data_IF_607486440500
#
_entry.id   IF_607486440500
#
_cell.length_a   1.000
_cell.length_b   1.000
_cell.length_c   1.000
_cell.angle_alpha   90.00
_cell.angle_beta   90.00
_cell.angle_gamma   90.00
#
_symmetry.space_group_name_H-M   'P 1'
#
loop_
_entity.id
_entity.type
_entity.pdbx_description
1 polymer ?
#
# COMPACT_ATOMS: atom_id res chain seq x y z
N UNK A 1 20.67 0.52 -3.52
CA UNK A 1 20.54 0.07 -5.35
C UNK A 1 20.45 -1.21 -5.21
N UNK A 2 21.87 -2.02 -5.35
CA UNK A 2 21.92 -3.73 -5.32
C UNK A 2 21.35 -4.38 -4.72
N UNK A 3 20.62 -4.09 -3.62
CA UNK A 3 19.88 -4.73 -2.90
C UNK A 3 18.23 -5.03 -3.51
N UNK A 4 18.32 -3.49 -3.76
CA UNK A 4 16.50 -3.08 -4.50
C UNK A 4 16.53 -4.45 -5.63
N UNK A 5 17.60 -4.33 -6.33
CA UNK A 5 17.46 -5.05 -7.71
C UNK A 5 17.43 -6.87 -7.10
N UNK A 6 18.12 -7.31 -6.50
CA UNK A 6 18.58 -8.49 -6.08
C UNK A 6 17.09 -8.85 -5.18
N UNK A 7 16.64 -8.42 -4.58
CA UNK A 7 15.00 -8.64 -4.32
C UNK A 7 14.07 -8.81 -5.01
N UNK A 8 14.04 -7.66 -6.23
CA UNK A 8 13.34 -7.85 -7.77
C UNK A 8 13.47 -8.95 -8.18
N UNK A 9 14.86 -9.15 -8.43
CA UNK A 9 15.15 -10.91 -9.34
C UNK A 9 14.83 -11.56 -8.38
N UNK A 10 15.28 -11.82 -7.32
CA UNK A 10 15.70 -13.17 -6.90
C UNK A 10 16.98 -13.65 -7.35
N UNK A 11 18.05 -12.77 -7.60
CA UNK A 11 19.24 -12.70 -7.57
C UNK A 11 20.31 -12.18 -6.06
N UNK A 12 21.43 -13.02 -5.67
CA UNK A 12 22.08 -12.83 -4.94
C UNK A 12 22.99 -11.29 -5.15
N UNK A 13 22.78 -10.65 -3.75
CA UNK A 13 23.37 -9.15 -3.75
C UNK A 13 24.62 -9.04 -4.79
N UNK A 14 25.13 -8.41 -5.82
CA UNK A 14 26.06 -8.21 -6.36
C UNK A 14 26.82 -6.88 -6.11
N UNK A 15 27.49 -6.19 -5.24
CA UNK A 15 28.17 -4.83 -5.15
C UNK A 15 29.31 -5.06 -5.98
N UNK A 16 29.33 -3.33 -6.30
CA UNK A 16 30.60 -3.11 -7.57
C UNK A 16 32.12 -3.18 -6.01
N UNK A 17 33.08 -3.74 -6.06
CA UNK A 17 34.51 -4.21 -5.37
C UNK A 17 34.66 -2.68 -5.28
N UNK A 18 34.71 -1.25 -5.98
CA UNK A 18 34.83 -0.16 -5.57
C UNK A 18 33.70 0.55 -4.33
N UNK A 19 32.80 0.17 -4.72
CA UNK A 19 31.57 0.13 -3.12
C UNK A 19 32.18 -0.58 -1.93
N UNK A 20 32.92 -1.71 -2.19
CA UNK A 20 32.97 -2.65 -0.89
C UNK A 20 34.31 -2.16 -0.58
N UNK A 21 35.28 -1.40 -1.21
CA UNK A 21 36.20 -0.87 -0.76
C UNK A 21 36.13 0.45 -0.06
N UNK A 22 35.54 1.24 -0.44
CA UNK A 22 34.48 2.30 0.28
C UNK A 22 34.41 2.02 1.96
N UNK A 23 33.63 1.28 1.90
CA UNK A 23 32.75 0.74 3.03
C UNK A 23 33.88 -0.19 3.86
N UNK A 24 35.02 -0.42 3.43
CA UNK A 24 36.14 -1.01 4.00
C UNK A 24 37.03 0.08 4.46
N UNK A 25 37.21 0.89 3.83
CA UNK A 25 37.95 2.18 4.19
C UNK A 25 37.56 2.81 5.41
N UNK A 26 38.55 2.84 6.89
CA UNK A 26 38.64 3.20 7.86
C UNK A 26 38.38 4.27 8.34
N UNK A 27 38.64 5.00 7.43
CA UNK A 27 38.30 6.33 8.28
C UNK A 27 36.87 7.13 7.71
N UNK A 28 35.93 6.71 7.99
CA UNK A 28 34.55 6.98 8.19
C UNK A 28 34.34 7.79 9.63
N UNK A 29 34.72 7.37 10.23
CA UNK A 29 35.23 8.06 11.18
C UNK A 29 35.95 9.42 11.62
N UNK A 30 36.71 9.70 10.76
CA UNK A 30 37.10 10.71 10.28
C UNK A 30 36.81 11.67 9.66
N UNK A 31 36.00 11.58 8.70
CA UNK A 31 34.98 12.45 7.47
C UNK A 31 33.87 12.57 8.44
N UNK A 32 33.06 11.89 9.18
CA UNK A 32 31.47 11.61 9.66
C UNK A 32 31.55 11.93 10.83
N UNK A 33 30.94 12.91 11.61
CA UNK A 33 30.95 13.10 13.40
C UNK A 33 29.40 13.27 13.85
N UNK A 34 29.38 12.93 14.92
CA UNK A 34 27.66 12.65 15.11
C UNK A 34 26.38 12.76 14.78
N UNK A 35 25.63 13.22 14.40
CA UNK A 35 24.68 12.39 13.83
C UNK A 35 24.70 11.94 12.06
N UNK A 36 25.26 12.42 11.23
CA UNK A 36 25.98 12.12 10.23
C UNK A 36 26.34 10.34 10.20
N UNK A 37 27.38 10.62 11.00
CA UNK A 37 27.88 8.87 11.07
C UNK A 37 26.79 7.71 12.07
N UNK A 38 26.06 8.56 12.60
CA UNK A 38 25.02 7.25 12.86
C UNK A 38 23.90 7.06 11.79
N UNK A 39 23.57 7.94 11.23
CA UNK A 39 23.19 7.69 9.91
C UNK A 39 23.62 6.64 8.71
N UNK A 40 24.86 6.96 8.38
CA UNK A 40 25.62 5.94 8.27
C UNK A 40 25.59 4.64 8.97
N UNK A 41 26.42 4.37 9.27
CA UNK A 41 25.95 3.31 10.60
C UNK A 41 25.02 2.04 10.48
N UNK A 42 23.49 3.45 11.08
CA UNK A 42 22.18 3.02 11.04
C UNK A 42 22.22 2.15 9.46
N UNK A 43 21.90 2.93 8.29
CA UNK A 43 22.16 2.16 6.89
C UNK A 43 22.79 0.53 6.52
N UNK A 44 24.02 0.72 7.14
CA UNK A 44 25.06 0.20 7.07
C UNK A 44 24.27 -1.10 7.79
N UNK A 45 23.85 -1.07 9.05
CA UNK A 45 23.13 -2.02 9.40
C UNK A 45 22.42 -2.58 9.02
N UNK A 46 21.02 -1.63 8.35
CA UNK A 46 19.78 -2.24 7.72
C UNK A 46 20.11 -2.97 5.91
N UNK A 47 21.30 -2.01 5.59
CA UNK A 47 21.67 -3.16 4.21
C UNK A 47 22.51 -4.58 4.66
N UNK A 48 23.40 -4.27 5.73
CA UNK A 48 23.67 -5.75 6.00
C UNK A 48 22.61 -6.54 6.03
N UNK A 49 21.73 -6.52 7.24
CA UNK A 49 20.55 -7.35 7.65
C UNK A 49 19.75 -7.57 6.20
N UNK A 50 19.74 -6.54 5.04
CA UNK A 50 19.15 -7.25 3.69
C UNK A 50 19.93 -8.06 2.97
N UNK A 51 20.99 -7.73 2.75
CA UNK A 51 22.25 -8.27 2.04
C UNK A 51 22.13 -10.01 2.45
N UNK A 52 22.08 -10.42 3.99
CA UNK A 52 21.96 -11.47 4.55
C UNK A 52 20.32 -11.79 4.38
N UNK A 53 19.58 -11.58 4.27
CA UNK A 53 18.51 -11.46 4.17
C UNK A 53 17.73 -12.22 2.25
N UNK A 54 18.67 -11.46 1.38
CA UNK A 54 18.60 -11.72 0.09
C UNK A 54 19.45 -13.10 0.04
N UNK A 55 19.13 -14.05 -0.01
CA UNK A 55 19.64 -15.28 -0.47
C UNK A 55 18.90 -15.22 -1.53
N UNK A 56 19.46 -15.30 -2.86
CA UNK A 56 19.27 -15.80 -4.34
C UNK A 56 19.48 -16.89 -4.69
N UNK A 57 18.83 -17.66 -5.99
CA UNK A 57 19.36 -18.35 -6.28
C UNK A 57 20.98 -18.68 -7.24
N UNK A 58 21.17 -17.81 -6.91
CA UNK A 58 22.72 -17.96 -7.24
C UNK A 58 23.72 -18.67 -7.12
N UNK A 59 25.09 -18.73 -7.75
CA UNK A 59 25.94 -19.80 -7.39
C UNK A 59 26.37 -19.89 -6.22
N UNK A 60 27.29 -20.88 -5.51
CA UNK A 60 28.06 -20.84 -4.30
C UNK A 60 28.78 -19.53 -4.20
N UNK A 61 29.26 -19.06 -4.98
CA UNK A 61 30.97 -18.12 -5.01
C UNK A 61 29.82 -16.87 -5.51
N UNK A 62 28.96 -16.35 -6.32
CA UNK A 62 28.14 -15.71 -5.45
C UNK A 62 27.30 -15.41 -4.59
N UNK A 63 26.60 -15.89 -3.98
CA UNK A 63 26.62 -16.17 -2.32
C UNK A 63 27.97 -15.71 -0.86
N UNK A 64 28.87 -16.50 -1.67
CA UNK A 64 30.22 -16.45 -0.70
C UNK A 64 30.47 -14.64 -1.07
N UNK A 65 30.66 -13.88 -1.94
CA UNK A 65 30.73 -12.63 -2.31
C UNK A 65 29.46 -11.76 -1.82
N UNK A 66 28.65 -12.51 -1.44
CA UNK A 66 27.67 -11.29 -0.81
C UNK A 66 27.85 -11.31 0.40
N UNK A 67 28.01 -12.67 1.16
CA UNK A 67 28.63 -12.99 2.67
C UNK A 67 29.63 -11.99 3.45
N UNK A 68 30.97 -12.16 2.02
CA UNK A 68 31.44 -11.28 2.59
C UNK A 68 31.59 -9.36 2.38
N UNK A 69 30.88 -9.24 1.63
CA UNK A 69 30.14 -8.13 1.51
C UNK A 69 29.77 -7.30 2.63
N UNK A 70 28.70 -8.31 2.95
CA UNK A 70 27.89 -8.34 4.68
C UNK A 70 28.76 -8.42 5.62
N UNK A 71 29.69 -8.95 5.74
CA UNK A 71 30.76 -9.18 6.78
C UNK A 71 31.84 -7.53 6.56
N UNK A 72 31.96 -7.37 5.49
CA UNK A 72 32.71 -5.80 5.60
C UNK A 72 31.75 -4.66 5.82
N UNK A 73 30.41 -4.80 5.96
CA UNK A 73 29.73 -3.83 6.12
C UNK A 73 29.45 -4.05 8.27
N UNK A 74 29.80 -5.13 8.92
CA UNK A 74 29.08 -5.26 10.21
C UNK A 74 30.04 -5.00 11.05
N UNK A 75 29.22 -3.80 11.76
CA UNK A 75 29.29 -3.34 13.09
C UNK A 75 29.17 -4.21 14.57
N UNK A 76 30.05 -4.50 15.44
CA UNK A 76 29.65 -5.92 16.63
C UNK A 76 28.38 -5.55 17.10
N UNK A 77 27.61 -5.96 16.71
CA UNK A 77 26.26 -6.39 17.18
C UNK A 77 25.67 -7.92 16.90
N UNK A 78 25.10 -8.61 18.19
CA UNK A 78 25.05 -10.20 17.68
C UNK A 78 23.96 -10.16 17.18
N UNK A 79 24.27 -11.37 16.05
CA UNK A 79 22.86 -11.54 14.99
C UNK A 79 21.55 -11.60 15.23
N UNK A 80 21.29 -11.29 14.61
CA UNK A 80 19.79 -11.16 15.03
C UNK A 80 19.23 -12.18 14.11
N UNK A 81 18.53 -13.73 14.66
CA UNK A 81 18.24 -14.68 14.60
C UNK A 81 17.01 -14.47 13.01
N UNK A 82 17.99 -15.01 11.94
CA UNK A 82 17.17 -14.76 10.90
C UNK A 82 15.98 -15.74 10.26
N UNK A 83 14.71 -15.18 9.93
CA UNK A 83 13.64 -15.63 9.20
C UNK A 83 13.72 -16.28 8.14
N UNK A 84 14.35 -17.51 7.97
CA UNK A 84 14.57 -18.32 6.96
C UNK A 84 12.67 -18.13 5.99
N UNK A 85 12.58 -18.51 5.00
CA UNK A 85 11.25 -18.49 4.24
C UNK A 85 10.77 -19.77 4.52
N UNK A 86 9.72 -19.20 4.98
CA UNK A 86 8.73 -20.49 4.92
C UNK A 86 9.07 -21.53 4.33
N UNK A 87 9.02 -22.72 3.99
CA UNK A 87 8.26 -23.78 2.97
C UNK A 87 6.15 -23.33 3.03
N UNK A 88 6.05 -23.88 1.65
CA UNK A 88 4.22 -23.80 1.71
C UNK A 88 3.42 -24.10 2.57
N UNK A 89 4.10 -25.80 3.13
CA UNK A 89 3.07 -25.81 4.75
C UNK A 89 3.51 -24.91 5.85
N UNK A 90 4.79 -24.71 5.97
CA UNK A 90 4.68 -23.29 7.39
C UNK A 90 4.12 -22.17 6.94
N UNK A 91 3.77 -21.11 6.34
CA UNK A 91 3.22 -20.52 5.49
C UNK A 91 1.49 -20.57 5.43
N UNK A 92 0.92 -21.64 5.84
CA UNK A 92 -0.54 -22.17 6.12
C UNK A 92 -0.70 -21.48 7.34
N UNK A 93 -0.48 -21.21 8.78
CA UNK A 93 -0.37 -20.43 9.17
C UNK A 93 -0.59 -19.36 9.34
N UNK A 94 0.01 -18.75 8.34
CA UNK A 94 0.45 -17.33 8.19
C UNK A 94 -0.88 -17.11 7.42
N UNK A 95 -1.00 -17.90 6.21
CA UNK A 95 -2.16 -17.69 5.35
C UNK A 95 -3.32 -17.68 6.12
N UNK A 96 -3.71 -18.06 6.71
CA UNK A 96 -4.71 -18.51 7.87
C UNK A 96 -5.16 -17.72 8.82
N UNK A 97 -4.15 -17.04 9.45
CA UNK A 97 -3.75 -15.72 10.50
C UNK A 97 -4.39 -14.63 9.13
N UNK A 98 -4.19 -14.25 8.39
CA UNK A 98 -4.49 -13.52 7.25
C UNK A 98 -6.11 -13.59 6.44
N UNK A 99 -6.10 -14.73 6.35
CA UNK A 99 -7.83 -15.07 6.23
C UNK A 99 -8.66 -14.52 7.07
N UNK A 100 -8.10 -14.96 8.38
CA UNK A 100 -9.31 -14.89 9.87
C UNK A 100 -9.09 -12.96 9.97
N UNK A 101 -8.10 -12.78 9.70
CA UNK A 101 -7.97 -11.17 9.60
C UNK A 101 -9.35 -10.03 8.65
N UNK A 102 -9.40 -10.87 7.73
CA UNK A 102 -10.35 -10.85 7.10
C UNK A 102 -11.65 -10.87 7.39
N UNK A 103 -12.05 -11.72 8.11
CA UNK A 103 -13.23 -12.38 8.26
C UNK A 103 -14.44 -11.45 9.35
N UNK A 104 -14.86 -9.82 8.93
CA UNK A 104 -14.90 -9.33 9.71
C UNK A 104 -15.71 -8.06 8.75
N UNK A 105 -17.15 -7.59 9.29
CA UNK A 105 -17.99 -7.06 7.92
C UNK A 105 -17.81 -5.60 7.62
N UNK A 106 -16.32 -5.27 7.59
CA UNK A 106 -15.59 -4.10 7.85
C UNK A 106 -14.62 -4.62 6.53
N UNK A 107 -14.16 -5.87 6.15
CA UNK A 107 -13.05 -5.97 5.10
C UNK A 107 -13.93 -5.72 4.09
N UNK A 108 -12.83 -5.22 3.28
CA UNK A 108 -13.59 -5.13 1.35
C UNK A 108 -13.41 -6.16 0.62
N UNK A 109 -12.28 -7.82 1.42
CA UNK A 109 -12.27 -8.64 0.51
C UNK A 109 -13.55 -9.29 1.02
N UNK A 110 -14.00 -9.90 2.31
CA UNK A 110 -15.24 -10.31 2.66
C UNK A 110 -16.02 -10.12 1.88
N UNK A 111 -16.25 -8.63 1.89
CA UNK A 111 -17.41 -7.86 0.89
C UNK A 111 -17.51 -8.10 -0.36
N UNK A 112 -16.64 -8.59 -1.65
CA UNK A 112 -16.07 -8.81 -2.22
C UNK A 112 -16.78 -10.73 -2.29
N UNK A 113 -16.20 -11.27 -1.12
CA UNK A 113 -16.17 -12.66 -1.59
C UNK A 113 -18.06 -13.24 -1.76
N UNK A 114 -18.28 -12.41 -0.55
CA UNK A 114 -19.92 -12.23 -0.73
C UNK A 114 -20.34 -12.11 -2.09
N UNK A 115 -20.22 -10.89 -2.73
CA UNK A 115 -21.00 -10.57 -3.36
C UNK A 115 -20.58 -11.13 -4.69
N UNK A 116 -19.20 -11.76 -4.93
CA UNK A 116 -18.74 -12.86 -6.31
C UNK A 116 -19.83 -14.03 -5.82
N UNK A 117 -19.68 -14.83 -4.87
CA UNK A 117 -20.50 -15.95 -4.28
C UNK A 117 -21.94 -15.57 -4.68
N UNK A 118 -22.53 -14.62 -4.19
CA UNK A 118 -23.97 -14.48 -4.41
C UNK A 118 -23.68 -14.40 -5.93
N UNK A 119 -23.05 -13.44 -6.71
CA UNK A 119 -23.84 -13.17 -8.48
C UNK A 119 -23.19 -14.84 -8.68
N UNK A 120 -22.12 -15.39 -8.64
CA UNK A 120 -22.46 -16.81 -8.92
C UNK A 120 -23.27 -17.47 -8.96
N UNK A 121 -24.12 -17.84 -8.13
CA UNK A 121 -25.28 -18.52 -7.49
C UNK A 121 -26.76 -18.19 -7.99
N UNK A 122 -27.45 -16.59 -8.49
CA UNK A 122 -28.14 -16.15 -9.10
C UNK A 122 -27.33 -16.26 -10.73
N UNK A 123 -26.32 -15.73 -10.90
CA UNK A 123 -26.53 -15.99 -12.39
C UNK A 123 -26.22 -17.25 -12.94
N UNK A 124 -25.90 -18.62 -12.06
CA UNK A 124 -26.17 -19.70 -12.45
C UNK A 124 -27.57 -20.34 -12.61
N UNK A 125 -28.47 -19.87 -11.09
CA UNK A 125 -29.74 -19.93 -11.29
C UNK A 125 -30.38 -19.23 -12.19
N UNK A 126 -30.30 -17.81 -13.07
CA UNK A 126 -30.96 -17.57 -14.03
C UNK A 126 -30.47 -18.47 -14.65
N UNK A 127 -29.14 -18.58 -15.35
CA UNK A 127 -29.05 -19.36 -16.69
C UNK A 127 -29.35 -20.87 -16.96
N UNK A 128 -30.48 -21.04 -15.48
CA UNK A 128 -30.86 -22.45 -15.50
C UNK A 128 -32.26 -22.32 -15.78
N UNK A 129 -32.90 -21.46 -15.60
CA UNK A 129 -34.59 -20.68 -15.40
C UNK A 129 -34.36 -20.31 -17.02
N UNK A 130 -33.27 -19.69 -17.41
CA UNK A 130 -33.27 -19.47 -19.20
C UNK A 130 -33.13 -20.72 -19.80
N UNK A 131 -34.27 -20.21 -21.06
CA UNK A 131 -34.42 -21.68 -21.94
C UNK A 131 -33.11 -20.81 -23.01
N UNK A 132 -31.54 -20.79 -22.70
CA UNK A 132 -30.81 -20.49 -23.35
C UNK A 132 -29.42 -21.82 -23.15
N UNK A 133 -29.30 -22.01 -24.50
CA UNK A 133 -28.21 -23.45 -24.16
C UNK A 133 -26.82 -23.69 -23.73
N UNK A 134 -26.61 -22.30 -23.50
CA UNK A 134 -25.16 -21.65 -22.95
C UNK A 134 -25.42 -21.37 -21.56
N UNK A 135 -26.28 -21.05 -20.74
CA UNK A 135 -26.53 -20.75 -19.46
C UNK A 135 -25.48 -20.59 -18.30
N UNK A 136 -24.50 -21.36 -18.72
CA UNK A 136 -23.41 -21.46 -17.41
C UNK A 136 -22.22 -20.12 -18.26
N UNK A 137 -22.59 -19.85 -19.44
CA UNK A 137 -21.37 -18.28 -19.63
C UNK A 137 -21.87 -17.27 -18.58
N UNK A 138 -23.16 -17.07 -18.51
CA UNK A 138 -23.61 -15.86 -17.12
C UNK A 138 -22.74 -15.72 -15.97
N UNK A 139 -23.21 -16.83 -15.18
CA UNK A 139 -22.02 -16.78 -14.26
C UNK A 139 -20.73 -17.15 -14.17
N UNK A 140 -19.67 -17.34 -15.31
CA UNK A 140 -18.51 -17.22 -15.94
C UNK A 140 -18.78 -15.87 -16.09
N UNK A 141 -19.03 -15.47 -17.08
CA UNK A 141 -18.83 -13.95 -17.52
C UNK A 141 -19.25 -13.11 -16.36
N UNK A 142 -19.67 -13.31 -14.94
CA UNK A 142 -19.50 -12.40 -14.03
C UNK A 142 -18.49 -12.22 -13.06
N UNK A 143 -17.85 -13.39 -12.94
CA UNK A 143 -16.68 -14.09 -12.37
C UNK A 143 -15.61 -14.14 -12.80
N UNK A 144 -15.36 -13.84 -13.98
CA UNK A 144 -14.07 -13.09 -15.35
C UNK A 144 -14.23 -11.67 -15.00
N UNK A 145 -15.15 -10.89 -14.75
CA UNK A 145 -15.38 -8.98 -14.59
C UNK A 145 -14.99 -8.68 -13.43
N UNK A 146 -15.54 -9.37 -12.33
CA UNK A 146 -16.00 -9.02 -11.33
C UNK A 146 -14.40 -8.76 -10.15
N UNK A 147 -13.90 -7.48 -9.95
CA UNK A 147 -13.10 -6.92 -9.22
C UNK A 147 -13.41 -6.69 -7.73
N UNK A 148 -12.43 -6.63 -6.66
CA UNK A 148 -12.84 -5.96 -5.91
C UNK A 148 -13.21 -4.38 -5.68
N UNK A 149 -12.65 -3.94 -6.83
CA UNK A 149 -12.72 -2.46 -7.17
C UNK A 149 -14.14 -2.18 -8.44
N UNK A 150 -14.51 -1.00 -8.08
CA UNK A 150 -15.90 -1.03 -8.71
C UNK A 150 -15.34 -0.60 -10.58
N UNK A 151 -14.18 0.52 -10.40
CA UNK A 151 -13.73 0.82 -11.92
C UNK A 151 -12.91 0.21 -12.42
N UNK A 152 -12.48 -1.22 -12.02
CA UNK A 152 -12.14 -2.29 -12.52
C UNK A 152 -12.77 -3.09 -12.91
N UNK A 153 -13.97 -3.37 -11.94
CA UNK A 153 -15.21 -4.39 -12.92
C UNK A 153 -15.80 -3.95 -13.55
N UNK A 154 -15.80 -2.17 -14.13
CA UNK A 154 -16.79 -1.29 -14.95
C UNK A 154 -15.93 -1.73 -16.26
N UNK A 155 -14.52 -0.88 -15.91
CA UNK A 155 -13.51 -1.23 -17.19
C UNK A 155 -13.15 -2.64 -17.92
N UNK A 156 -13.56 -3.76 -17.01
CA UNK A 156 -13.45 -5.10 -17.64
C UNK A 156 -15.02 -5.62 -18.16
N UNK A 157 -16.12 -5.02 -17.49
CA UNK A 157 -17.16 -5.32 -17.90
C UNK A 157 -17.31 -5.18 -19.39
N UNK A 158 -16.88 -3.30 -19.53
CA UNK A 158 -17.32 -2.80 -21.20
C UNK A 158 -15.68 -3.08 -22.30
N UNK A 159 -14.71 -3.70 -21.52
CA UNK A 159 -13.76 -4.55 -22.39
C UNK A 159 -14.35 -6.24 -22.72
N UNK A 160 -14.64 -6.62 -21.92
CA UNK A 160 -15.26 -8.16 -22.24
C UNK A 160 -16.47 -7.61 -23.36
N UNK A 161 -17.39 -6.88 -22.93
CA UNK A 161 -18.56 -6.94 -23.77
C UNK A 161 -18.20 -6.47 -25.43
N UNK A 162 -17.14 -5.06 -25.27
CA UNK A 162 -16.40 -4.62 -26.90
C UNK A 162 -15.74 -5.63 -27.22
N UNK A 163 -14.71 -6.28 -26.46
CA UNK A 163 -14.66 -7.55 -27.28
C UNK A 163 -15.19 -8.31 -27.58
N UNK A 164 -16.12 -8.71 -26.64
CA UNK A 164 -16.84 -10.52 -27.61
C UNK A 164 -17.63 -9.70 -28.14
N UNK A 165 -18.15 -8.53 -28.58
CA UNK A 165 -18.74 -8.20 -30.13
C UNK A 165 -17.98 -8.05 -31.22
N UNK A 166 -16.63 -7.79 -30.85
CA UNK A 166 -15.65 -7.48 -32.23
C UNK A 166 -15.37 -8.72 -32.30
N UNK A 167 -14.54 -9.74 -31.35
CA UNK A 167 -14.09 -11.63 -31.59
C UNK A 167 -15.50 -12.28 -32.37
N UNK A 168 -16.50 -11.90 -32.07
CA UNK A 168 -17.88 -12.66 -32.63
C UNK A 168 -17.97 -12.47 -33.63
N UNK A 169 -18.24 -10.68 -33.88
CA UNK A 169 -18.23 -10.67 -35.33
C UNK A 169 -17.12 -11.09 -36.35
N UNK A 170 -15.67 -10.48 -36.44
CA UNK A 170 -15.06 -11.28 -37.41
C UNK A 170 -15.12 -12.42 -37.56
N UNK A 171 -15.01 -13.63 -36.27
CA UNK A 171 -15.01 -14.75 -36.44
C UNK A 171 -16.77 -15.50 -37.00
N UNK A 172 -17.95 -14.79 -37.05
CA UNK A 172 -19.30 -15.22 -37.87
C UNK A 172 -18.88 -14.50 -39.06
N UNK A 173 -18.52 -13.68 -39.79
CA UNK A 173 -17.85 -12.73 -40.78
C UNK A 173 -16.92 -13.84 -41.91
N UNK A 174 -15.87 -14.69 -40.86
CA UNK A 174 -15.05 -15.43 -41.55
C UNK A 174 -15.56 -16.94 -42.14
N UNK A 175 -16.49 -17.12 -41.28
CA UNK A 175 -17.22 -18.92 -41.21
C UNK A 175 -18.27 -18.61 -42.51
N UNK A 176 -19.25 -17.34 -42.42
CA UNK A 176 -20.39 -16.63 -43.54
C UNK A 176 -19.69 -16.81 -44.59
N UNK A 177 -18.57 -16.24 -44.71
CA UNK A 177 -17.35 -15.77 -45.99
C UNK A 177 -17.04 -17.51 -46.53
N UNK A 178 -16.29 -17.67 -45.70
CA UNK A 178 -15.51 -18.63 -46.34
C UNK A 178 -15.90 -20.35 -46.24
N UNK A 179 -17.47 -20.45 -45.49
CA UNK A 179 -17.55 -21.99 -45.05
C UNK A 179 -17.02 -22.91 -45.23
N UNK A 180 -15.61 -22.44 -44.10
CA UNK A 180 -14.73 -23.80 -43.62
C UNK A 180 -14.89 -24.81 -43.11
N UNK A 181 -14.20 -25.98 -43.54
CA UNK A 181 -14.83 -27.20 -43.01
C UNK A 181 -14.13 -26.93 -41.65
N UNK A 182 -13.80 -28.41 -40.58
CA UNK A 182 -13.78 -28.66 -39.14
C UNK A 182 -12.70 -28.26 -39.31
N UNK A 183 -11.58 -28.47 -40.18
CA UNK A 183 -9.95 -28.19 -40.03
C UNK A 183 -9.33 -27.00 -39.70
N UNK A 184 -9.92 -26.30 -41.03
CA UNK A 184 -9.12 -24.78 -41.04
C UNK A 184 -9.81 -24.20 -39.80
N UNK A 185 -11.06 -24.45 -39.56
CA UNK A 185 -11.85 -23.57 -37.97
C UNK A 185 -11.12 -24.05 -36.85
N UNK A 186 -10.59 -25.58 -37.05
CA UNK A 186 -9.56 -25.58 -35.50
C UNK A 186 -8.51 -24.11 -35.95
N UNK A 187 -7.49 -25.06 -37.04
CA UNK A 187 -6.42 -23.68 -37.27
C UNK A 187 -6.66 -22.43 -36.69
N UNK A 188 -7.45 -21.90 -36.78
CA UNK A 188 -8.08 -20.42 -36.40
C UNK A 188 -8.51 -20.52 -35.09
N UNK A 189 -8.83 -21.54 -34.13
CA UNK A 189 -8.96 -21.81 -33.39
C UNK A 189 -7.91 -21.47 -32.13
N UNK A 190 -6.96 -22.51 -32.87
CA UNK A 190 -5.85 -22.27 -31.99
C UNK A 190 -4.40 -20.96 -32.37
N UNK A 191 -5.13 -20.52 -33.37
CA UNK A 191 -4.28 -18.92 -33.82
C UNK A 191 -4.98 -18.10 -32.67
N UNK A 192 -6.46 -18.38 -32.36
CA UNK A 192 -6.95 -17.44 -31.22
C UNK A 192 -6.63 -17.54 -30.00
N UNK A 193 -6.08 -19.10 -29.68
CA UNK A 193 -6.03 -19.18 -28.18
C UNK A 193 -4.51 -18.71 -28.80
N UNK A 194 -3.27 -18.93 -29.33
CA UNK A 194 -2.43 -18.23 -29.25
C UNK A 194 -2.09 -16.47 -29.22
N UNK A 195 -2.43 -16.22 -29.83
CA UNK A 195 -2.81 -14.72 -30.13
C UNK A 195 -3.50 -14.07 -28.55
N UNK A 196 -4.39 -14.89 -28.00
CA UNK A 196 -5.14 -14.57 -26.75
C UNK A 196 -3.55 -14.28 -25.75
N UNK A 197 -2.81 -15.61 -25.60
CA UNK A 197 -1.87 -15.34 -24.43
C UNK A 197 -0.83 -14.22 -24.85
N UNK A 198 -0.40 -14.33 -25.52
CA UNK A 198 0.33 -12.95 -26.94
C UNK A 198 -0.03 -11.84 -26.06
N UNK A 199 -1.58 -11.84 -26.46
CA UNK A 199 -1.95 -10.38 -26.24
C UNK A 199 -2.29 -10.06 -24.72
N UNK A 200 -2.80 -11.27 -24.27
CA UNK A 200 -3.28 -10.54 -22.37
C UNK A 200 -2.81 -10.13 -21.76
N UNK A 201 -1.59 -9.36 -21.57
CA UNK A 201 -0.99 -8.61 -21.26
C UNK A 201 -1.10 -7.08 -21.78
N UNK A 202 -0.93 -6.88 -23.03
CA UNK A 202 -1.11 -5.80 -23.63
C UNK A 202 -2.57 -4.60 -23.80
N UNK A 203 -3.50 -5.99 -23.69
CA UNK A 203 -5.16 -5.04 -23.35
C UNK A 203 -6.01 -6.13 -23.35
N UNK A 204 -7.00 -5.88 -21.93
CA UNK A 204 -8.12 -7.24 -21.61
C UNK A 204 -9.24 -7.05 -23.13
N UNK A 205 -9.57 -6.19 -23.47
CA UNK A 205 -10.25 -6.28 -24.79
C UNK A 205 -9.92 -6.67 -25.68
N UNK A 206 -8.63 -6.86 -26.28
CA UNK A 206 -8.55 -7.69 -27.26
C UNK A 206 -8.27 -9.14 -26.80
N UNK A 207 -7.81 -9.31 -25.95
CA UNK A 207 -7.58 -10.52 -25.50
C UNK A 207 -8.94 -11.42 -25.25
N UNK A 208 -10.07 -10.26 -25.20
CA UNK A 208 -11.74 -10.90 -24.74
C UNK A 208 -11.96 -11.15 -26.34
N UNK A 209 -11.70 -10.36 -27.39
CA UNK A 209 -11.61 -11.08 -29.05
C UNK A 209 -11.59 -11.89 -29.22
N UNK A 210 -10.26 -12.43 -28.60
CA UNK A 210 -9.68 -13.49 -29.23
C UNK A 210 -10.31 -14.99 -28.78
N UNK A 211 -10.80 -14.39 -27.82
CA UNK A 211 -11.82 -15.38 -26.72
C UNK A 211 -13.08 -15.92 -27.35
N UNK A 212 -13.63 -14.55 -27.86
CA UNK A 212 -15.14 -14.36 -28.63
C UNK A 212 -14.49 -15.01 -29.96
N UNK A 213 -13.95 -15.01 -30.51
CA UNK A 213 -13.53 -15.66 -32.11
C UNK A 213 -13.24 -17.34 -32.09
N UNK A 214 -12.27 -17.54 -30.82
CA UNK A 214 -11.89 -18.53 -30.57
C UNK A 214 -13.09 -19.42 -30.27
N UNK A 215 -14.07 -18.93 -29.50
CA UNK A 215 -15.41 -19.91 -29.21
C UNK A 215 -16.57 -20.26 -30.24
N UNK A 216 -16.42 -18.80 -31.23
CA UNK A 216 -17.15 -19.47 -32.59
C UNK A 216 -16.81 -20.20 -33.35
N UNK A 217 -15.57 -20.37 -33.41
CA UNK A 217 -14.77 -21.29 -34.14
C UNK A 217 -15.06 -22.61 -33.76
N UNK A 218 -14.75 -22.93 -32.29
CA UNK A 218 -14.82 -24.32 -31.69
C UNK A 218 -16.57 -24.67 -32.11
N UNK A 219 -17.47 -23.50 -31.41
CA UNK A 219 -18.80 -24.44 -31.66
C UNK A 219 -19.56 -24.36 -32.97
N UNK A 220 -19.10 -23.57 -33.94
CA UNK A 220 -19.24 -23.61 -35.39
C UNK A 220 -18.54 -25.20 -36.04
N UNK A 221 -17.11 -25.58 -35.48
CA UNK A 221 -16.59 -27.15 -35.50
C UNK A 221 -17.83 -27.99 -34.82
N UNK A 222 -18.38 -27.75 -33.81
CA UNK A 222 -19.58 -28.83 -33.25
C UNK A 222 -20.80 -29.19 -34.10
N UNK A 223 -20.78 -27.62 -34.68
CA UNK A 223 -22.37 -27.91 -35.33
C UNK A 223 -23.21 -27.10 -35.15
N UNK A 224 -22.65 -26.46 -33.93
CA UNK A 224 -23.80 -25.58 -33.51
C UNK A 224 -24.59 -24.33 -34.75
N UNK A 225 -26.06 -23.57 -34.48
CA UNK A 225 -26.27 -22.63 -35.27
C UNK A 225 -25.48 -21.29 -34.81
N UNK A 226 -25.11 -21.11 -35.75
CA UNK A 226 -24.26 -19.49 -35.14
C UNK A 226 -24.91 -18.43 -34.95
N UNK A 227 -26.22 -18.70 -35.39
CA UNK A 227 -26.89 -17.21 -35.17
C UNK A 227 -27.31 -17.15 -34.12
N UNK A 228 -28.00 -18.04 -33.26
CA UNK A 228 -28.54 -18.90 -31.69
C UNK A 228 -27.15 -18.81 -31.14
N UNK A 229 -26.16 -18.91 -30.98
CA UNK A 229 -24.93 -18.98 -30.39
C UNK A 229 -24.25 -17.49 -30.52
N UNK A 230 -24.51 -16.55 -31.22
CA UNK A 230 -23.42 -15.25 -31.23
C UNK A 230 -24.86 -14.43 -30.59
N UNK A 231 -25.92 -14.80 -30.12
CA UNK A 231 -26.86 -14.18 -29.70
C UNK A 231 -26.79 -14.54 -28.21
N UNK A 232 -26.71 -15.21 -27.64
CA UNK A 232 -26.77 -15.98 -26.77
C UNK A 232 -25.22 -16.12 -25.93
N UNK A 233 -24.09 -15.77 -26.77
CA UNK A 233 -22.78 -15.29 -25.86
C UNK A 233 -22.76 -13.60 -25.71
N UNK A 234 -23.56 -12.97 -26.60
CA UNK A 234 -23.64 -11.35 -26.37
C UNK A 234 -24.56 -11.11 -25.51
N UNK A 235 -25.72 -11.87 -25.19
CA UNK A 235 -26.92 -11.90 -24.26
C UNK A 235 -26.64 -12.32 -22.55
N UNK A 236 -25.81 -13.05 -22.53
CA UNK A 236 -25.31 -14.07 -21.15
C UNK A 236 -24.29 -13.09 -21.12
N UNK A 237 -23.27 -12.63 -21.96
CA UNK A 237 -22.06 -11.49 -21.34
C UNK A 237 -22.59 -10.30 -20.68
N UNK A 238 -23.71 -9.73 -21.64
CA UNK A 238 -23.95 -8.74 -21.23
C UNK A 238 -24.59 -8.47 -19.76
N UNK A 239 -25.60 -9.62 -19.20
CA UNK A 239 -26.54 -10.59 -18.10
C UNK A 239 -25.25 -10.26 -17.55
N UNK A 240 -24.62 -11.28 -17.70
CA UNK A 240 -23.33 -11.29 -16.48
C UNK A 240 -22.50 -10.52 -15.88
N UNK A 241 -22.34 -8.76 -16.98
CA UNK A 241 -21.66 -8.08 -16.44
C UNK A 241 -22.93 -6.91 -15.43
N UNK A 242 -23.63 -7.08 -15.84
CA UNK A 242 -24.96 -6.47 -15.42
C UNK A 242 -25.15 -6.73 -14.07
N UNK A 243 -25.28 -7.92 -13.90
CA UNK A 243 -25.23 -8.96 -12.82
C UNK A 243 -24.15 -8.51 -11.50
N UNK A 244 -22.98 -8.42 -12.64
CA UNK A 244 -21.43 -8.14 -11.59
C UNK A 244 -21.97 -6.05 -11.28
N UNK A 245 -22.53 -5.36 -11.90
CA UNK A 245 -22.91 -3.86 -11.41
C UNK A 245 -23.73 -3.64 -11.07
N UNK A 246 -25.07 -4.45 -11.01
CA UNK A 246 -26.25 -4.20 -9.84
C UNK A 246 -25.59 -5.05 -8.39
N UNK A 247 -24.72 -5.93 -8.43
CA UNK A 247 -24.28 -6.52 -7.01
C UNK A 247 -23.39 -5.41 -6.32
N UNK A 248 -22.88 -4.42 -7.18
CA UNK A 248 -21.92 -3.60 -6.47
C UNK A 248 -23.25 -2.08 -5.95
N UNK A 249 -24.13 -1.99 -6.85
CA UNK A 249 -24.84 -0.94 -6.14
C UNK A 249 -25.68 -1.63 -4.59
N UNK A 250 -25.63 -2.99 -4.63
CA UNK A 250 -26.58 -3.40 -3.50
C UNK A 250 -25.99 -3.69 -2.10
N UNK A 251 -24.81 -3.76 -2.58
CA UNK A 251 -23.59 -4.16 -1.27
C UNK A 251 -22.05 -3.77 -1.31
N UNK A 252 -22.06 -1.99 -1.77
CA UNK A 252 -21.36 -1.35 -1.65
C UNK A 252 -20.42 -1.53 -0.55
N UNK A 253 -18.74 -1.84 -1.32
CA UNK A 253 -17.82 -0.99 -0.60
C UNK A 253 -16.79 -0.32 -0.58
N UNK A 254 -17.76 1.03 -0.63
CA UNK A 254 -16.90 2.22 -1.01
C UNK A 254 -15.88 2.66 -0.32
N UNK A 255 -14.45 3.26 -0.84
CA UNK A 255 -13.89 3.64 0.38
C UNK A 255 -13.92 4.93 0.49
N UNK A 256 -14.52 5.89 -0.37
CA UNK A 256 -15.22 7.18 -0.22
C UNK A 256 -15.56 7.50 1.23
N UNK A 257 -16.63 7.04 1.52
CA UNK A 257 -17.25 7.24 2.82
C UNK A 257 -15.93 6.75 4.58
N UNK A 258 -15.23 6.49 3.92
CA UNK A 258 -13.96 5.58 4.60
C UNK A 258 -12.86 6.56 4.69
N UNK A 259 -12.54 7.33 3.64
CA UNK A 259 -11.51 8.44 3.63
C UNK A 259 -10.96 9.18 5.17
N UNK A 260 -12.36 9.70 5.43
CA UNK A 260 -12.13 10.39 7.14
C UNK A 260 -11.38 9.83 8.22
N UNK A 261 -11.91 8.50 8.28
CA UNK A 261 -11.64 7.12 8.88
C UNK A 261 -9.80 7.17 8.65
N UNK A 262 -9.29 6.92 7.64
CA UNK A 262 -8.20 6.47 6.85
C UNK A 262 -7.53 7.68 7.31
N UNK A 263 -7.90 8.87 7.14
CA UNK A 263 -7.04 10.26 7.37
C UNK A 263 -6.59 9.70 9.16
N UNK A 264 -7.65 9.81 10.08
CA UNK A 264 -7.74 10.06 11.16
C UNK A 264 -6.90 8.73 11.53
N UNK A 265 -6.51 7.72 11.17
CA UNK A 265 -5.80 6.92 11.58
C UNK A 265 -4.62 6.73 11.29
N UNK A 266 -3.91 7.75 10.14
CA UNK A 266 -3.11 8.13 9.39
C UNK A 266 -2.44 8.95 10.39
N UNK A 267 -2.97 10.39 11.09
CA UNK A 267 -2.93 11.26 12.13
C UNK A 267 -2.44 11.00 13.23
N UNK A 268 -3.39 9.95 13.83
CA UNK A 268 -3.02 9.46 15.20
C UNK A 268 -1.62 8.67 15.05
N UNK A 269 -1.32 8.15 14.02
CA UNK A 269 -0.32 7.01 13.65
C UNK A 269 1.37 8.46 14.01
N UNK A 270 0.62 9.45 12.91
CA UNK A 270 2.21 10.54 12.50
C UNK A 270 1.99 11.07 14.15
N UNK A 271 0.72 11.07 15.21
CA UNK A 271 1.05 12.11 16.13
C UNK A 271 1.87 11.10 17.49
N UNK A 272 1.57 10.00 17.47
CA UNK A 272 2.14 8.60 18.37
C UNK A 272 3.94 8.54 17.59
N UNK A 273 4.18 8.71 16.77
CA UNK A 273 5.75 8.96 16.01
C UNK A 273 6.35 10.10 16.69
N UNK A 274 5.77 10.97 16.11
CA UNK A 274 6.16 12.50 16.68
C UNK A 274 6.42 12.15 18.47
N UNK A 275 5.09 11.97 18.81
CA UNK A 275 5.28 11.53 20.53
C UNK A 275 6.15 11.12 20.98
N UNK A 276 5.73 9.65 20.07
CA UNK A 276 7.14 8.53 20.56
C UNK A 276 8.98 9.17 20.42
N UNK A 277 9.03 10.10 19.55
CA UNK A 277 10.69 10.74 18.95
C UNK A 277 10.38 11.60 20.24
N UNK A 278 9.54 12.51 20.85
CA UNK A 278 10.00 13.67 21.07
C UNK A 278 10.15 12.79 22.78
N UNK A 279 9.13 11.99 23.29
CA UNK A 279 9.67 11.55 24.23
C UNK A 279 11.03 10.66 25.38
N UNK A 280 11.34 10.26 24.29
CA UNK A 280 13.16 10.04 24.04
C UNK A 280 13.86 11.18 24.17
N UNK A 281 13.58 12.09 24.13
CA UNK A 281 13.92 13.79 24.84
C UNK A 281 13.96 13.80 26.46
N UNK A 282 12.92 13.44 26.65
CA UNK A 282 12.25 13.57 27.98
C UNK A 282 13.20 12.37 29.31
N UNK A 283 13.42 11.21 28.66
CA UNK A 283 14.19 9.92 29.12
C UNK A 283 14.71 9.39 28.28
N UNK A 284 16.06 9.47 27.73
CA UNK A 284 17.15 8.97 27.00
C UNK A 284 17.79 7.95 27.67
N UNK A 285 17.55 7.65 29.20
CA UNK A 285 18.43 6.41 29.79
C UNK A 285 17.80 5.34 30.04
N UNK A 286 16.44 5.28 29.81
CA UNK A 286 15.61 4.25 30.39
C UNK A 286 14.84 3.66 29.05
N UNK A 287 14.39 4.67 28.08
CA UNK A 287 13.41 4.23 27.11
C UNK A 287 14.31 3.31 25.72
N UNK A 288 14.02 2.19 25.70
CA UNK A 288 14.05 1.46 24.26
C UNK A 288 13.64 1.88 23.17
N UNK A 289 14.24 1.92 22.02
CA UNK A 289 14.17 2.38 20.79
C UNK A 289 12.74 1.70 20.14
N UNK A 290 12.68 0.66 20.54
CA UNK A 290 11.36 -0.22 20.11
C UNK A 290 9.96 0.58 19.53
N UNK A 291 9.85 1.18 20.80
CA UNK A 291 8.37 2.15 20.42
C UNK A 291 8.54 3.13 19.35
N UNK A 292 9.35 3.92 19.31
CA UNK A 292 9.80 4.67 17.66
C UNK A 292 9.56 3.93 16.62
N UNK A 293 10.58 2.70 16.57
CA UNK A 293 10.20 1.83 15.77
C UNK A 293 9.24 1.35 15.11
N UNK A 294 8.27 1.02 16.10
CA UNK A 294 6.87 0.59 15.67
C UNK A 294 5.56 1.80 15.82
N UNK A 295 6.12 2.72 16.18
CA UNK A 295 5.33 3.81 15.67
C UNK A 295 5.43 4.43 14.47
N UNK A 296 6.83 4.19 14.15
CA UNK A 296 7.23 4.60 12.65
C UNK A 296 6.58 3.47 11.48
N UNK A 297 6.95 2.68 12.00
CA UNK A 297 6.36 1.33 10.67
C UNK A 297 4.41 1.31 10.98
N UNK A 298 3.50 1.79 11.77
CA UNK A 298 2.09 1.86 12.14
C UNK A 298 1.80 3.72 10.46
N UNK A 299 2.96 4.72 10.92
CA UNK A 299 2.74 5.52 10.48
C UNK A 299 2.72 5.21 8.91
N UNK A 300 3.70 4.29 8.50
CA UNK A 300 3.97 3.96 7.19
C UNK A 300 2.52 3.15 6.56
N UNK A 301 2.40 2.19 7.07
CA UNK A 301 1.53 1.32 7.31
C UNK A 301 -0.37 2.21 6.92
N UNK A 302 -0.15 3.12 7.97
CA UNK A 302 -1.71 3.93 7.68
C UNK A 302 -0.87 4.72 6.49
N UNK A 303 -0.17 5.33 5.97
CA UNK A 303 0.21 5.88 5.35
C UNK A 303 -0.32 5.14 3.59
N UNK A 304 -0.10 4.40 3.57
CA UNK A 304 -0.19 3.14 2.72
C UNK A 304 -1.68 3.06 2.63
N UNK A 305 -2.09 2.81 3.38
CA UNK A 305 -3.64 2.85 3.50
C UNK A 305 -4.25 3.94 3.02
N UNK A 306 -4.20 5.29 3.56
CA UNK A 306 -4.26 6.45 2.72
C UNK A 306 -4.65 6.16 1.41
N UNK A 307 -3.26 6.09 0.84
CA UNK A 307 -2.60 6.63 -0.63
C UNK A 307 -3.32 5.38 -1.49
N UNK A 308 -3.48 4.32 -0.89
CA UNK A 308 -4.78 3.27 -1.55
C UNK A 308 -5.73 3.49 -1.42
N UNK A 309 -6.65 3.93 -0.35
CA UNK A 309 -8.21 4.37 -0.31
C UNK A 309 -8.49 5.46 -1.08
N UNK A 310 -7.50 6.72 -1.20
CA UNK A 310 -7.67 7.96 -2.13
C UNK A 310 -7.81 7.91 -3.67
N UNK A 311 -6.66 6.59 -4.11
CA UNK A 311 -6.64 6.20 -5.50
C UNK A 311 -7.91 5.21 -6.04
N UNK A 312 -8.46 4.56 -4.87
CA UNK A 312 -9.68 3.44 -4.98
C UNK A 312 -10.74 4.75 -5.57
N UNK A 313 -10.87 5.85 -4.32
CA UNK A 313 -11.83 6.77 -4.36
C UNK A 313 -12.03 7.40 -5.65
N UNK A 314 -10.69 8.10 -6.50
CA UNK A 314 -11.10 9.13 -7.42
C UNK A 314 -11.98 8.61 -8.52
N UNK A 315 -12.02 7.11 -8.19
CA UNK A 315 -13.09 6.08 -9.21
C UNK A 315 -13.73 5.77 -9.45
N UNK A 316 -14.13 6.44 -7.85
CA UNK A 316 -15.71 5.62 -7.46
C UNK A 316 -16.69 6.90 -8.02
N UNK A 317 -18.36 6.13 -8.65
CA UNK A 317 -19.35 7.26 -8.96
C UNK A 317 -19.76 7.89 -7.73
N UNK A 318 -19.31 7.91 -6.19
CA UNK A 318 -20.22 8.60 -5.29
C UNK A 318 -19.14 9.63 -5.14
N UNK A 319 -19.64 10.95 -5.48
CA UNK A 319 -19.22 12.12 -5.61
C UNK A 319 -19.11 13.00 -4.11
N UNK A 320 -20.91 12.86 -3.36
CA UNK A 320 -21.17 14.12 -2.94
C UNK A 320 -21.10 13.42 -1.02
N UNK A 321 -20.48 12.46 -0.78
CA UNK A 321 -20.27 12.52 0.46
C UNK A 321 -19.02 11.90 1.55
N UNK A 322 -18.07 12.62 0.76
CA UNK A 322 -16.48 12.37 0.85
C UNK A 322 -15.54 13.69 1.13
N UNK A 323 -14.38 13.17 1.44
CA UNK A 323 -13.55 14.72 1.73
C UNK A 323 -13.13 15.15 0.16
N UNK A 324 -13.34 15.97 0.08
CA UNK A 324 -12.69 16.96 -1.58
C UNK A 324 -11.20 16.97 -1.79
N UNK A 325 -11.51 16.43 -3.09
CA UNK A 325 -9.67 15.92 -3.56
C UNK A 325 -8.83 17.33 -3.20
N UNK A 326 -9.20 18.47 -2.89
CA UNK A 326 -8.63 19.49 -2.50
C UNK A 326 -8.06 19.25 -1.16
N UNK A 327 -9.53 19.15 -0.28
CA UNK A 327 -8.67 18.60 1.16
C UNK A 327 -7.53 17.34 1.22
N UNK A 328 -8.08 16.48 0.31
CA UNK A 328 -7.18 15.02 0.40
C UNK A 328 -6.08 15.44 0.40
N UNK A 329 -5.88 16.05 -1.13
CA UNK A 329 -3.95 16.44 -1.27
C UNK A 329 -3.51 17.44 -0.63
N UNK A 330 -4.39 18.01 0.26
CA UNK A 330 -3.74 19.34 0.99
C UNK A 330 -3.63 18.70 2.58
N UNK A 331 -4.24 17.56 2.94
CA UNK A 331 -4.13 17.54 4.18
C UNK A 331 -2.60 16.25 3.92
N UNK A 332 -2.85 15.44 3.06
CA UNK A 332 -1.76 14.34 2.59
C UNK A 332 -0.37 15.02 2.65
N UNK A 333 -0.01 16.07 2.23
CA UNK A 333 1.02 16.90 2.05
C UNK A 333 1.09 17.44 3.34
N UNK A 334 0.40 17.75 4.09
CA UNK A 334 0.74 18.21 5.53
C UNK A 334 1.14 17.28 6.50
N UNK A 335 0.29 16.19 6.77
CA UNK A 335 0.49 14.92 7.50
C UNK A 335 2.11 13.96 6.85
N UNK A 336 2.31 14.46 5.82
CA UNK A 336 3.84 13.93 4.58
C UNK A 336 4.80 14.93 5.69
N UNK A 337 4.18 16.02 6.01
CA UNK A 337 5.45 17.04 6.51
C UNK A 337 5.44 17.03 8.06
N UNK A 338 4.56 16.64 8.56
CA UNK A 338 4.68 16.67 10.22
C UNK A 338 5.28 14.91 10.42
N UNK A 339 5.78 13.87 9.59
CA UNK A 339 6.12 12.74 9.49
C UNK A 339 7.57 13.24 8.93
N UNK A 340 7.99 14.20 7.76
CA UNK A 340 9.30 14.49 7.95
C UNK A 340 9.97 15.13 8.95
N UNK A 341 9.62 15.89 9.51
CA UNK A 341 9.71 16.54 10.77
C UNK A 341 10.15 15.84 12.31
N UNK A 342 9.02 14.66 12.59
CA UNK A 342 9.53 13.63 13.33
C UNK A 342 10.13 12.95 13.16
N UNK A 343 11.01 12.53 11.98
CA UNK A 343 12.16 11.81 11.14
C UNK A 343 13.29 12.49 11.25
N UNK A 344 13.10 13.72 10.97
CA UNK A 344 14.37 14.77 11.69
C UNK A 344 14.61 14.88 13.07
N UNK A 345 13.68 14.96 14.01
CA UNK A 345 14.05 14.83 16.01
C UNK A 345 14.63 13.21 15.23
N UNK A 346 14.20 12.56 14.58
CA UNK A 346 14.53 11.18 14.98
C UNK A 346 15.94 10.60 15.16
N UNK A 347 16.69 11.32 13.70
CA UNK A 347 17.89 11.54 13.56
C UNK A 347 18.80 12.20 14.77
N UNK A 348 18.23 12.83 15.49
CA UNK A 348 18.62 13.84 16.19
C UNK A 348 18.78 12.99 17.65
N UNK A 349 18.21 12.22 18.12
CA UNK A 349 17.83 11.19 19.36
C UNK A 349 19.15 11.14 20.32
N UNK A 350 19.00 12.14 21.77
CA UNK A 350 20.25 11.65 22.17
C UNK A 350 21.07 10.21 22.86
N UNK A 351 22.18 10.15 23.12
CA UNK A 351 23.10 8.94 23.58
C UNK A 351 22.14 8.82 25.11
N UNK A 352 22.20 7.41 25.50
CA UNK A 352 22.16 6.84 26.58
C UNK A 352 23.10 7.40 27.11
N UNK A 353 22.60 7.92 28.73
CA UNK A 353 22.75 8.80 29.69
C UNK A 353 23.35 10.80 29.05
N UNK A 354 22.26 10.72 28.29
CA UNK A 354 22.05 12.05 27.83
C UNK A 354 21.71 13.43 28.99
N UNK A 355 21.55 14.31 29.09
CA UNK A 355 21.03 15.57 30.08
C UNK A 355 19.06 15.22 29.68
N UNK A 356 18.48 14.94 30.24
CA UNK A 356 16.88 14.99 30.06
C UNK A 356 16.13 16.43 29.97
N UNK A 357 15.99 16.90 28.28
CA UNK A 357 15.41 17.72 27.88
C UNK A 357 13.57 18.20 28.73
N UNK A 358 14.00 19.17 29.86
CA UNK A 358 13.06 19.57 30.19
C UNK A 358 11.61 19.95 29.82
N UNK A 359 9.90 19.40 30.05
CA UNK A 359 9.24 19.85 29.44
C UNK A 359 9.22 18.75 28.09
N UNK A 360 10.16 18.46 27.66
CA UNK A 360 9.50 16.86 26.51
C UNK A 360 8.46 16.17 26.88
N UNK A 361 8.56 15.48 28.09
CA UNK A 361 7.37 14.32 28.40
C UNK A 361 6.19 15.22 27.79
N UNK A 362 5.80 16.22 28.43
CA UNK A 362 4.76 17.15 28.53
C UNK A 362 4.66 17.49 27.14
N UNK A 363 5.26 17.84 26.00
CA UNK A 363 5.04 17.90 24.97
C UNK A 363 4.79 16.90 24.00
N UNK A 364 5.59 15.58 24.22
CA UNK A 364 5.10 14.22 23.73
C UNK A 364 3.42 13.74 24.28
N UNK A 365 2.90 14.06 25.46
CA UNK A 365 1.53 13.46 26.01
C UNK A 365 0.59 14.48 25.40
N UNK A 366 0.83 16.18 25.22
CA UNK A 366 0.35 16.68 24.65
C UNK A 366 -0.03 16.39 22.82
N UNK A 367 0.99 16.25 22.44
CA UNK A 367 0.95 15.30 21.08
C UNK A 367 0.75 14.47 20.77
N UNK A 368 0.08 13.38 21.62
CA UNK A 368 -0.48 11.91 21.69
C UNK A 368 -1.89 12.27 21.89
N UNK A 369 -2.79 13.45 22.80
CA UNK A 369 -3.58 12.99 22.82
C UNK A 369 -4.66 14.27 22.44
N UNK A 370 -3.97 15.18 21.90
CA UNK A 370 -4.32 16.12 20.74
C UNK A 370 -4.65 15.61 19.47
N UNK A 371 -3.31 14.72 19.02
CA UNK A 371 -3.56 14.00 18.02
C UNK A 371 -4.53 12.43 17.88
N UNK A 372 -4.74 12.23 18.87
CA UNK A 372 -5.67 11.02 18.99
C UNK A 372 -6.80 11.44 19.28
N UNK A 373 -7.27 12.94 19.91
CA UNK A 373 -8.42 13.53 19.92
C UNK A 373 -9.02 14.36 18.36
N UNK A 374 -7.94 14.87 17.65
CA UNK A 374 -8.21 15.59 16.38
C UNK A 374 -8.58 14.11 15.23
N UNK A 375 -7.97 12.78 15.45
CA UNK A 375 -8.05 11.90 14.53
C UNK A 375 -9.94 11.74 15.18
N UNK A 376 -10.44 11.58 16.00
CA UNK A 376 -12.19 11.69 16.18
C UNK A 376 -12.69 12.45 16.11
N UNK A 377 -12.21 13.79 16.01
CA UNK A 377 -12.75 14.84 15.21
C UNK A 377 -12.98 15.07 13.76
N UNK A 378 -11.71 14.90 13.07
CA UNK A 378 -11.90 14.04 12.01
C UNK A 378 -12.76 13.30 11.33
N UNK A 379 -13.18 11.80 12.30
CA UNK A 379 -13.88 11.16 11.83
C UNK A 379 -15.44 11.49 11.67
N UNK A 380 -15.62 12.34 12.64
CA UNK A 380 -16.93 13.52 12.89
C UNK A 380 -17.17 14.50 12.51
N UNK A 381 -16.11 14.34 11.21
CA UNK A 381 -16.43 15.78 10.36
C UNK A 381 -16.58 17.06 11.39
N UNK A 382 -15.70 17.06 12.36
CA UNK A 382 -15.10 18.65 12.95
C UNK A 382 -13.52 18.54 12.61
N UNK A 383 -13.42 19.88 12.41
CA UNK A 383 -11.75 20.51 12.81
C UNK A 383 -11.28 20.42 13.86
N UNK A 384 -9.95 19.46 13.82
CA UNK A 384 -9.54 19.29 14.98
C UNK A 384 -8.76 20.92 15.87
N UNK A 385 -8.86 20.51 16.95
CA UNK A 385 -8.66 21.52 18.06
C UNK A 385 -6.96 21.24 18.49
N UNK A 386 -5.99 22.17 17.98
CA UNK A 386 -4.28 21.88 18.56
C UNK A 386 -3.92 22.79 19.66
N UNK A 387 -5.05 23.55 20.36
CA UNK A 387 -4.80 24.59 21.39
C UNK A 387 -3.74 23.66 22.56
N UNK A 388 -4.14 22.24 23.30
CA UNK A 388 -3.38 21.95 23.98
C UNK A 388 -2.20 21.82 23.85
N UNK A 389 -1.51 21.35 22.53
CA UNK A 389 -0.23 21.09 22.15
C UNK A 389 0.27 22.52 22.00
N UNK A 390 -0.36 24.15 21.59
CA UNK A 390 0.00 25.46 21.90
C UNK A 390 0.55 25.55 22.93
N UNK A 391 -0.38 25.65 23.99
CA UNK A 391 -0.05 25.99 25.30
C UNK A 391 0.69 24.94 26.09
N UNK A 392 1.03 23.78 25.33
CA UNK A 392 1.87 22.68 26.36
C UNK A 392 3.55 23.53 25.81
N UNK A 393 3.78 23.86 23.97
CA UNK A 393 4.75 24.57 24.02
C UNK A 393 4.94 26.11 24.44
N UNK A 394 4.48 26.69 24.75
CA UNK A 394 3.99 28.03 24.99
C UNK A 394 4.75 27.85 26.91
N UNK A 395 4.23 27.20 27.69
CA UNK A 395 4.43 26.95 28.99
C UNK A 395 6.03 26.23 29.17
N UNK A 396 6.48 25.67 28.52
CA UNK A 396 7.96 24.74 28.09
C UNK A 396 8.86 26.40 27.69
N UNK A 397 8.51 26.94 26.48
CA UNK A 397 9.21 28.05 26.21
C UNK A 397 9.12 29.59 27.90
N UNK A 398 8.18 29.77 28.20
CA UNK A 398 8.31 30.16 29.48
C UNK A 398 8.65 29.98 30.30
N UNK A 399 9.24 28.06 30.66
CA UNK A 399 9.78 28.13 31.54
C UNK A 399 11.64 27.71 31.61
N UNK A 400 11.69 27.80 29.97
CA UNK A 400 12.75 27.56 29.84
C UNK A 400 13.74 29.30 29.78
N UNK A 401 12.93 30.51 29.08
CA UNK A 401 13.21 31.96 29.42
C UNK A 401 13.09 32.11 31.17
N UNK A 402 12.35 31.46 31.62
CA UNK A 402 12.80 32.14 33.10
C UNK A 402 13.91 30.77 34.03
N UNK A 403 13.93 29.55 33.43
CA UNK A 403 15.80 28.97 33.81
C UNK A 403 16.81 29.93 33.12
N UNK A 404 16.87 30.69 31.93
CA UNK A 404 17.70 31.26 30.89
C UNK A 404 18.19 32.61 31.72
N UNK A 405 16.67 33.30 32.61
CA UNK A 405 16.79 33.99 32.82
C UNK A 405 17.57 34.10 34.67
N UNK A 406 17.18 32.72 35.27
CA UNK A 406 17.68 32.33 36.58
C UNK A 406 19.47 32.39 36.41
N UNK A 407 19.59 32.05 35.43
CA UNK A 407 20.93 31.46 35.60
C UNK A 407 21.70 32.49 34.79
N UNK A 408 21.93 33.61 35.34
CA UNK A 408 22.91 34.88 35.31
C UNK A 408 24.61 34.01 36.15
N UNK A 409 25.35 33.17 35.54
CA UNK A 409 26.19 32.59 35.86
C UNK A 409 26.51 31.36 35.53
N UNK A 410 26.01 30.47 33.84
CA UNK A 410 26.53 29.93 33.36
C UNK A 410 26.78 28.12 33.27
N UNK A 411 24.58 27.78 33.16
CA UNK A 411 25.09 26.62 32.40
C UNK A 411 24.49 26.54 31.57
N UNK A 412 24.72 25.84 30.05
CA UNK A 412 24.10 26.44 28.66
C UNK A 412 22.98 24.91 29.24
N UNK A 413 21.91 25.32 28.47
CA UNK A 413 20.74 24.56 28.67
C UNK A 413 21.07 23.26 27.51
N UNK A 414 20.61 22.34 28.07
CA UNK A 414 20.78 20.71 27.86
C UNK A 414 20.75 21.01 26.18
N UNK A 415 21.86 19.91 26.00
CA UNK A 415 21.90 19.80 24.30
C UNK A 415 20.78 19.43 23.90
N UNK A 416 20.25 19.94 22.75
CA UNK A 416 19.03 19.43 21.90
C UNK A 416 17.90 19.90 22.15
N UNK A 417 17.66 20.87 23.52
CA UNK A 417 16.94 21.81 23.94
C UNK A 417 16.29 22.50 22.39
N UNK A 418 17.60 23.53 22.10
CA UNK A 418 16.51 24.39 20.93
C UNK A 418 16.46 23.39 19.58
N UNK A 419 17.04 22.40 19.06
CA UNK A 419 16.44 20.97 18.30
C UNK A 419 15.13 20.95 18.47
N UNK A 420 14.41 20.40 19.49
CA UNK A 420 13.50 20.19 20.07
C UNK A 420 12.61 21.03 19.84
N UNK A 421 12.68 22.35 20.54
CA UNK A 421 12.26 23.67 20.01
C UNK A 421 11.63 23.61 18.66
N UNK A 422 12.46 24.35 18.00
CA UNK A 422 12.34 24.42 16.68
C UNK A 422 11.68 23.33 15.88
N UNK A 423 11.84 21.91 15.89
CA UNK A 423 10.88 20.90 15.46
C UNK A 423 9.61 21.05 15.93
N UNK A 424 9.49 20.79 17.74
CA UNK A 424 7.84 21.01 18.03
C UNK A 424 7.16 21.88 17.25
N UNK A 425 7.66 23.31 17.21
CA UNK A 425 7.13 24.43 16.74
C UNK A 425 6.40 23.96 14.78
N UNK A 426 7.83 23.30 14.53
CA UNK A 426 6.96 22.76 12.83
C UNK A 426 5.93 21.87 12.51
N UNK A 427 6.18 20.83 13.95
CA UNK A 427 4.90 19.97 13.78
C UNK A 427 4.00 20.52 14.45
N UNK A 428 3.25 21.95 15.34
CA UNK A 428 2.62 22.31 15.81
C UNK A 428 1.81 23.31 13.92
N UNK A 429 2.74 23.78 13.51
CA UNK A 429 2.39 24.47 12.19
C UNK A 429 1.92 22.77 11.44
N UNK A 430 2.34 21.92 11.20
CA UNK A 430 2.01 20.93 10.47
C UNK A 430 0.79 20.74 10.89
N UNK A 431 0.23 20.71 12.10
CA UNK A 431 -1.02 20.44 12.65
C UNK A 431 -2.07 21.73 11.95
N UNK A 432 -1.77 22.32 12.24
CA UNK A 432 -2.26 23.68 12.07
C UNK A 432 -2.79 24.11 10.54
N UNK A 433 -1.63 23.39 9.88
CA UNK A 433 -2.10 23.67 8.37
C UNK A 433 -3.11 22.12 7.90
N UNK A 434 -2.73 21.23 8.82
CA UNK A 434 -3.56 20.37 8.55
C UNK A 434 -5.02 20.85 8.79
N UNK A 435 -5.67 21.56 9.87
CA UNK A 435 -6.99 21.84 10.04
C UNK A 435 -7.18 22.66 8.84
N UNK A 436 -6.06 23.75 8.00
CA UNK A 436 -7.20 24.48 7.52
C UNK A 436 -7.22 23.80 6.03
N UNK A 437 -6.48 22.57 5.40
CA UNK A 437 -6.62 22.02 4.49
C UNK A 437 -7.82 20.85 4.76
N UNK A 438 -8.17 20.37 6.11
CA UNK A 438 -9.50 20.44 5.70
C UNK A 438 -10.81 20.97 5.84
N UNK A 439 -10.60 22.48 5.81
CA UNK A 439 -11.89 23.64 5.41
C UNK A 439 -11.62 23.53 4.36
N UNK A 440 -10.93 23.70 3.46
CA UNK A 440 -10.70 23.58 1.86
C UNK A 440 -11.42 22.76 0.68
#
# INVERSE_FOLDING_TARGET
DAAARAIRKGDPVKLPAPAVAALKTPDTGALLTGPPLRAADRLAALLSDVIEAAEGDGTKEERAGAEEAADAIKDTRPPTELHRRPGLLRLAPVVLRAMRREVHHGSPILRHAIRLAAVAAVGYLLGRLLPLGHGYWAPMAAVMVMRPEFSQTYSRAVARFGGTLVGVFLASAIVEAAHPGAGPLAALAVVCALLMYLLMRTGYAVAQACVGAYVVFLLGMAGDDLGQTVFERVLLTLGGGLLAMISYAVYPAWETPRLRTRLGDWLRACGRYAAAVVDQYADPAERGRGDVRQALLATREARVAWQEAVATARHEPVRHRGLSHAAADATQHTLAQLGRVAMLLEAHIPRSGATPVPGAAELAEALRRATDQGAKAVRERRVPDWTPVREALERWEAECRAREEAAEGGAPPPAGTGLVRNNVALLLDALEDFSRGLAS
#
